data_IF_469028522573
#
_entry.id   IF_469028522573
#
_cell.length_a   1.000
_cell.length_b   1.000
_cell.length_c   1.000
_cell.angle_alpha   90.00
_cell.angle_beta   90.00
_cell.angle_gamma   90.00
#
_symmetry.space_group_name_H-M   'P 1'
#
loop_
_entity.id
_entity.type
_entity.pdbx_description
1 polymer ?
#
# COMPACT_ATOMS: atom_id res chain seq x y z
N UNK A 1 -1.45 9.63 7.64
CA UNK A 1 -2.01 8.13 6.95
C UNK A 1 -2.21 8.43 5.65
N UNK A 2 -2.38 7.17 5.10
CA UNK A 2 -1.86 6.78 3.34
C UNK A 2 -3.32 7.40 2.63
N UNK A 3 -3.05 8.07 1.97
CA UNK A 3 -4.18 8.41 0.61
C UNK A 3 -4.90 7.78 0.60
N UNK A 4 -4.90 6.18 0.23
CA UNK A 4 -5.61 5.35 0.14
C UNK A 4 -6.71 4.92 0.85
N UNK A 5 -6.29 4.71 2.18
CA UNK A 5 -7.40 5.28 2.72
C UNK A 5 -8.33 5.75 3.43
N UNK A 6 -7.64 7.14 2.94
CA UNK A 6 -8.41 8.42 3.20
C UNK A 6 -9.32 8.29 1.77
N UNK A 7 -8.83 8.38 0.80
CA UNK A 7 -10.05 7.88 -0.17
C UNK A 7 -11.26 7.07 0.24
N UNK A 8 -10.81 5.84 0.47
CA UNK A 8 -11.67 4.96 1.39
C UNK A 8 -12.67 5.05 2.24
N UNK A 9 -12.56 5.77 2.80
CA UNK A 9 -13.31 5.97 4.16
C UNK A 9 -14.09 7.66 3.74
N UNK A 10 -13.63 8.27 2.63
CA UNK A 10 -14.24 9.71 1.97
C UNK A 10 -15.34 9.84 2.49
N UNK A 11 -16.66 9.03 2.30
CA UNK A 11 -17.99 9.17 2.31
C UNK A 11 -18.71 9.02 3.77
N UNK A 12 -18.18 8.37 4.82
CA UNK A 12 -17.78 8.18 6.21
C UNK A 12 -17.67 9.26 7.02
N UNK A 13 -16.51 9.86 6.55
CA UNK A 13 -16.14 11.56 7.21
C UNK A 13 -16.95 12.30 7.04
N UNK A 14 -17.66 12.79 6.10
CA UNK A 14 -18.65 13.36 6.03
C UNK A 14 -19.98 13.29 7.20
N UNK A 15 -20.54 12.02 7.75
CA UNK A 15 -21.14 11.95 8.28
C UNK A 15 -20.79 12.25 10.23
N UNK A 16 -22.04 12.15 11.29
CA UNK A 16 -21.49 12.33 12.36
C UNK A 16 -20.47 11.27 13.29
N UNK A 17 -19.85 11.91 14.01
CA UNK A 17 -18.65 11.34 14.59
C UNK A 17 -18.87 9.66 14.70
N UNK A 18 -20.22 9.32 15.98
CA UNK A 18 -20.84 7.98 16.12
C UNK A 18 -20.96 7.06 14.51
N UNK A 19 -21.66 7.66 13.25
CA UNK A 19 -22.12 7.26 12.43
C UNK A 19 -20.68 7.32 11.47
N UNK A 20 -19.76 7.80 11.69
CA UNK A 20 -18.55 7.50 11.10
C UNK A 20 -17.67 6.70 11.28
N UNK A 21 -17.64 5.98 12.73
CA UNK A 21 -16.83 5.33 12.96
C UNK A 21 -18.20 3.97 12.88
N UNK A 22 -19.12 3.93 13.30
CA UNK A 22 -19.81 2.63 12.77
C UNK A 22 -19.76 2.21 11.34
N UNK A 23 -19.73 3.15 10.40
CA UNK A 23 -19.27 2.59 8.98
C UNK A 23 -18.00 2.70 8.61
N UNK A 24 -17.04 3.49 9.18
CA UNK A 24 -15.61 2.50 9.30
C UNK A 24 -15.25 0.95 10.35
N UNK A 25 -16.31 1.02 10.85
CA UNK A 25 -15.38 -0.03 11.97
C UNK A 25 -16.69 -1.49 10.45
N UNK A 26 -17.97 -1.61 10.04
CA UNK A 26 -18.23 -2.39 9.08
C UNK A 26 -17.36 -2.74 7.79
N UNK A 27 -16.70 -1.16 7.65
CA UNK A 27 -16.04 -2.04 6.20
C UNK A 27 -14.77 -2.08 6.73
N UNK A 28 -14.18 -2.18 7.82
CA UNK A 28 -13.16 -3.00 8.01
C UNK A 28 -13.44 -4.30 8.43
N UNK A 29 -14.67 -4.98 8.92
CA UNK A 29 -14.68 -5.74 9.25
C UNK A 29 -15.11 -6.79 7.72
N UNK A 30 -16.07 -6.04 6.52
CA UNK A 30 -16.33 -6.72 5.80
C UNK A 30 -14.96 -6.76 4.91
N UNK A 31 -14.01 -5.86 4.74
CA UNK A 31 -12.53 -5.99 4.34
C UNK A 31 -11.75 -6.82 4.75
N UNK A 32 -11.67 -7.18 6.09
CA UNK A 32 -10.92 -8.00 6.54
C UNK A 32 -11.76 -9.14 6.40
N UNK A 33 -12.55 -10.03 6.04
CA UNK A 33 -13.46 -11.07 6.13
C UNK A 33 -13.16 -11.40 4.20
N UNK A 34 -12.84 -10.27 3.35
CA UNK A 34 -12.98 -10.27 1.98
C UNK A 34 -11.49 -10.79 1.73
N UNK A 35 -10.22 -10.21 2.57
CA UNK A 35 -9.13 -10.49 2.43
C UNK A 35 -8.74 -12.06 2.88
N UNK A 36 -9.51 -12.51 4.17
CA UNK A 36 -9.61 -14.26 4.44
C UNK A 36 -10.09 -14.90 2.89
N UNK A 37 -10.99 -14.35 2.79
CA UNK A 37 -11.94 -15.19 1.25
C UNK A 37 -10.82 -15.19 0.24
N UNK A 38 -10.00 -13.79 -0.09
CA UNK A 38 -8.76 -13.73 -1.14
C UNK A 38 -7.69 -14.73 -1.04
N UNK A 39 -7.27 -15.03 0.76
CA UNK A 39 -6.05 -15.84 0.88
C UNK A 39 -6.51 -17.59 0.29
N UNK A 40 -8.27 -17.75 0.67
CA UNK A 40 -8.28 -18.65 0.45
C UNK A 40 -8.76 -19.49 -0.88
N UNK A 41 -8.20 -18.55 -2.16
CA UNK A 41 -8.27 -18.42 -3.30
C UNK A 41 -6.54 -18.78 -3.95
N UNK A 42 -5.97 -18.43 -3.07
CA UNK A 42 -4.26 -19.07 -4.09
C UNK A 42 -3.91 -20.54 -4.27
N UNK A 43 -3.43 -20.66 -4.68
CA UNK A 43 -3.83 -22.15 -5.63
C UNK A 43 -2.39 -22.36 -4.94
N UNK A 44 -0.98 -21.45 -4.86
CA UNK A 44 0.62 -21.66 -4.21
C UNK A 44 0.57 -20.94 -2.80
N UNK A 45 1.18 -21.42 -2.07
CA UNK A 45 1.85 -20.67 -0.81
C UNK A 45 1.84 -19.25 -1.12
N UNK A 46 2.40 -18.97 -2.17
CA UNK A 46 2.88 -17.73 -2.74
C UNK A 46 1.93 -16.73 -2.80
N UNK A 47 1.70 -15.79 -2.22
CA UNK A 47 0.80 -14.68 -2.92
C UNK A 47 0.73 -14.65 -4.73
N UNK A 48 -0.55 -14.86 -5.01
CA UNK A 48 -0.84 -14.29 -6.58
C UNK A 48 -0.09 -13.45 -7.20
N UNK A 49 -0.06 -11.75 -6.66
CA UNK A 49 1.04 -10.96 -6.67
C UNK A 49 2.43 -11.03 -7.16
N UNK A 50 2.89 -11.71 -5.84
CA UNK A 50 4.63 -11.96 -5.98
C UNK A 50 5.03 -13.34 -6.92
N UNK A 51 3.21 -14.16 -6.85
CA UNK A 51 4.00 -15.57 -7.92
C UNK A 51 3.70 -15.04 -9.55
N UNK A 52 3.03 -13.76 -9.82
CA UNK A 52 3.05 -13.42 -11.18
C UNK A 52 4.47 -12.64 -11.66
N UNK A 53 4.79 -11.98 -10.27
CA UNK A 53 6.39 -11.31 -10.48
C UNK A 53 7.46 -12.34 -10.74
N UNK A 54 7.24 -13.23 -9.79
CA UNK A 54 8.15 -14.79 -9.55
C UNK A 54 8.22 -15.68 -10.58
N UNK A 55 7.33 -16.07 -11.97
CA UNK A 55 7.29 -16.61 -12.95
C UNK A 55 7.37 -15.65 -14.51
N UNK A 56 7.80 -14.29 -14.39
CA UNK A 56 7.98 -13.47 -15.26
C UNK A 56 9.63 -13.60 -15.07
N UNK A 57 9.80 -13.45 -14.06
CA UNK A 57 11.73 -13.34 -13.35
C UNK A 57 12.10 -14.40 -13.64
N UNK A 58 11.56 -15.20 -13.95
CA UNK A 58 11.89 -16.92 -14.39
C UNK A 58 12.06 -17.21 -15.88
N UNK A 59 10.81 -16.35 -16.67
CA UNK A 59 10.92 -15.99 -18.02
C UNK A 59 12.12 -15.50 -18.48
N UNK A 60 12.45 -14.59 -17.89
CA UNK A 60 13.78 -13.51 -18.03
C UNK A 60 15.07 -14.51 -18.09
N UNK A 61 15.59 -15.34 -16.56
CA UNK A 61 15.85 -15.99 -16.36
C UNK A 61 16.83 -16.70 -17.21
N UNK A 62 15.93 -17.21 -18.10
CA UNK A 62 16.27 -18.15 -19.47
C UNK A 62 17.34 -17.32 -20.68
N UNK A 63 17.61 -16.13 -20.47
CA UNK A 63 18.67 -14.99 -21.06
C UNK A 63 19.92 -14.77 -19.95
N UNK A 64 19.33 -15.17 -19.27
CA UNK A 64 20.98 -15.24 -18.20
C UNK A 64 21.74 -16.08 -18.50
N UNK A 65 23.41 -15.93 -18.65
CA UNK A 65 24.44 -16.58 -18.43
C UNK A 65 25.17 -16.88 -17.07
N UNK A 66 25.72 -17.93 -16.32
CA UNK A 66 25.72 -18.18 -14.98
C UNK A 66 27.72 -18.63 -14.70
N UNK A 67 28.41 -17.81 -14.12
CA UNK A 67 29.76 -18.03 -13.43
C UNK A 67 29.56 -18.15 -12.33
N UNK A 68 30.33 -19.59 -12.12
CA UNK A 68 30.29 -19.60 -10.41
C UNK A 68 31.77 -19.68 -9.84
N UNK A 69 32.08 -18.95 -8.91
CA UNK A 69 32.61 -18.87 -8.23
C UNK A 69 33.35 -20.54 -7.52
N UNK A 70 32.51 -20.93 -6.85
CA UNK A 70 32.97 -21.99 -6.46
C UNK A 70 31.87 -21.82 -4.88
N UNK A 71 31.74 -21.00 -4.43
CA UNK A 71 31.46 -20.71 -3.12
C UNK A 71 29.93 -20.15 -3.12
N UNK A 72 29.90 -19.05 -2.98
CA UNK A 72 28.69 -18.20 -2.78
C UNK A 72 28.01 -17.19 -3.69
N UNK A 73 29.60 -16.47 -4.49
CA UNK A 73 29.41 -15.63 -5.30
C UNK A 73 29.01 -16.29 -6.72
N UNK A 74 27.97 -15.76 -7.65
CA UNK A 74 27.77 -15.98 -8.78
C UNK A 74 28.09 -14.28 -9.63
N UNK A 75 28.36 -14.39 -10.89
CA UNK A 75 28.73 -13.36 -12.02
C UNK A 75 27.41 -14.04 -12.97
N UNK A 76 26.90 -13.22 -13.34
CA UNK A 76 25.35 -13.04 -13.82
C UNK A 76 25.84 -12.12 -15.47
N UNK A 77 25.56 -12.79 -16.18
CA UNK A 77 25.98 -12.33 -17.73
C UNK A 77 24.46 -12.19 -17.97
N UNK A 78 23.75 -11.07 -18.61
CA UNK A 78 23.00 -10.41 -19.35
C UNK A 78 22.72 -9.53 -20.37
N UNK A 79 23.10 -9.75 -22.03
CA UNK A 79 23.12 -9.13 -22.71
C UNK A 79 24.44 -8.64 -22.39
N UNK A 80 25.18 -7.69 -22.80
CA UNK A 80 26.35 -6.24 -22.48
C UNK A 80 26.85 -6.28 -21.20
N UNK A 81 25.76 -6.42 -20.06
CA UNK A 81 26.01 -6.49 -18.77
C UNK A 81 26.00 -7.46 -18.12
N UNK A 82 26.81 -7.48 -16.87
CA UNK A 82 27.40 -8.53 -15.67
C UNK A 82 26.59 -7.73 -14.10
N UNK A 83 26.62 -9.23 -13.71
CA UNK A 83 25.79 -8.13 -11.82
C UNK A 83 26.02 -9.89 -11.47
N UNK A 84 26.72 -9.17 -10.47
CA UNK A 84 26.98 -10.33 -8.81
C UNK A 84 25.67 -10.56 -8.24
N UNK A 85 25.36 -11.36 -7.96
CA UNK A 85 24.77 -12.06 -6.93
C UNK A 85 25.28 -13.03 -5.82
N UNK A 86 25.19 -12.81 -4.98
CA UNK A 86 25.50 -13.17 -3.71
C UNK A 86 24.05 -13.96 -3.00
N UNK A 87 24.00 -15.37 -2.87
CA UNK A 87 22.84 -16.21 -2.44
C UNK A 87 22.72 -16.15 -1.20
N UNK A 88 23.75 -15.98 0.04
CA UNK A 88 23.64 -16.03 1.31
C UNK A 88 23.18 -14.71 2.10
N UNK A 89 23.21 -14.08 1.50
CA UNK A 89 23.11 -12.66 1.56
C UNK A 89 21.97 -11.90 1.17
N UNK A 90 21.42 -12.31 0.51
CA UNK A 90 20.61 -12.18 -0.89
C UNK A 90 20.53 -11.10 -1.37
N UNK A 91 21.48 -11.10 -1.79
CA UNK A 91 21.99 -9.40 -2.78
C UNK A 91 22.20 -9.94 -4.13
N UNK A 92 21.83 -8.98 -4.84
CA UNK A 92 22.44 -8.59 -6.43
C UNK A 92 22.38 -7.49 -6.75
N UNK A 93 23.22 -6.97 -7.77
CA UNK A 93 23.80 -5.92 -7.49
C UNK A 93 22.33 -5.14 -8.62
N UNK A 94 21.94 -5.57 -9.42
CA UNK A 94 20.59 -5.39 -9.96
C UNK A 94 19.38 -4.46 -9.07
N UNK A 95 19.58 -4.87 -7.44
CA UNK A 95 18.76 -4.54 -6.29
C UNK A 95 17.35 -4.93 -6.12
N UNK A 96 16.84 -5.42 -7.06
CA UNK A 96 15.32 -6.01 -7.43
C UNK A 96 14.96 -6.60 -6.24
N UNK A 97 16.00 -7.81 -5.86
CA UNK A 97 15.44 -9.14 -5.17
C UNK A 97 15.69 -8.07 -3.91
N UNK A 98 16.76 -7.11 -3.41
CA UNK A 98 17.03 -6.11 -1.74
C UNK A 98 15.66 -5.65 -1.53
N UNK A 99 15.19 -4.89 -2.98
CA UNK A 99 14.02 -3.98 -2.73
C UNK A 99 12.32 -4.93 -2.78
N UNK A 100 12.51 -5.70 -3.41
CA UNK A 100 11.15 -7.04 -3.38
C UNK A 100 11.01 -7.68 -2.29
N UNK A 101 12.17 -8.60 -1.95
CA UNK A 101 12.33 -9.47 -1.40
C UNK A 101 11.53 -10.74 -2.41
N UNK A 102 11.89 -10.53 -3.70
CA UNK A 102 11.13 -11.90 -4.44
C UNK A 102 12.50 -11.77 -5.48
N UNK A 103 13.28 -13.06 -5.59
CA UNK A 103 14.14 -13.47 -5.97
C UNK A 103 14.17 -12.76 -7.76
N UNK A 104 15.24 -12.12 -8.38
CA UNK A 104 15.06 -10.99 -9.32
C UNK A 104 15.38 -12.57 -10.60
N UNK A 105 15.70 -12.28 -11.91
CA UNK A 105 16.25 -13.00 -12.98
C UNK A 105 17.43 -13.71 -12.80
N UNK A 106 18.32 -12.81 -12.20
CA UNK A 106 19.61 -13.29 -11.81
C UNK A 106 19.41 -14.41 -10.96
N UNK A 107 19.43 -13.60 -9.98
CA UNK A 107 19.24 -14.83 -8.62
C UNK A 107 18.53 -16.14 -9.07
N UNK A 108 17.64 -16.45 -9.61
CA UNK A 108 17.09 -17.41 -10.31
C UNK A 108 17.67 -18.00 -10.96
N UNK A 109 18.78 -17.51 -11.65
CA UNK A 109 19.77 -18.05 -12.71
C UNK A 109 20.88 -18.95 -11.76
N UNK A 110 20.91 -18.24 -11.08
CA UNK A 110 22.32 -18.70 -9.93
C UNK A 110 21.56 -20.09 -9.23
N UNK A 111 20.11 -19.77 -8.89
CA UNK A 111 19.32 -20.63 -7.89
C UNK A 111 19.52 -22.21 -8.75
N UNK A 112 18.78 -22.00 -10.13
CA UNK A 112 19.05 -22.52 -11.41
C UNK A 112 19.88 -23.31 -11.53
N UNK A 113 21.40 -22.84 -11.21
CA UNK A 113 22.85 -23.42 -11.69
C UNK A 113 22.81 -24.45 -10.61
N UNK A 114 22.37 -24.04 -9.13
CA UNK A 114 22.52 -24.85 -8.09
C UNK A 114 21.59 -25.99 -7.41
N UNK A 115 20.41 -26.15 -9.12
CA UNK A 115 19.14 -27.57 -9.31
C UNK A 115 18.50 -27.11 -7.99
N UNK A 116 18.68 -25.45 -7.05
CA UNK A 116 17.78 -25.29 -6.35
C UNK A 116 16.14 -24.78 -6.59
N UNK A 117 15.14 -24.87 -5.87
CA UNK A 117 14.08 -24.49 -6.71
C UNK A 117 14.08 -22.41 -6.17
N UNK A 118 13.43 -21.75 -7.02
CA UNK A 118 13.67 -20.34 -6.08
C UNK A 118 12.21 -19.67 -5.73
N UNK A 119 11.61 -20.75 -5.83
CA UNK A 119 10.18 -20.68 -5.09
C UNK A 119 10.72 -20.54 -3.16
N UNK A 120 11.18 -21.31 -3.18
CA UNK A 120 11.80 -21.48 -1.35
C UNK A 120 12.27 -19.82 -1.08
N UNK A 121 13.07 -19.22 -1.37
CA UNK A 121 13.72 -18.28 -1.49
C UNK A 121 13.17 -17.05 -1.66
N UNK A 122 12.09 -16.66 -1.65
CA UNK A 122 10.75 -15.51 -1.36
C UNK A 122 10.03 -15.27 -0.82
N UNK A 123 10.65 -14.24 0.28
CA UNK A 123 10.44 -13.79 1.32
C UNK A 123 8.96 -14.11 2.28
N UNK A 124 9.43 -14.44 3.59
CA UNK A 124 8.02 -15.38 4.33
C UNK A 124 6.81 -14.20 4.17
N UNK A 125 6.98 -12.60 4.36
CA UNK A 125 5.90 -11.73 3.88
C UNK A 125 4.72 -12.34 2.75
N UNK A 126 5.04 -12.93 1.80
CA UNK A 126 4.67 -13.42 0.65
C UNK A 126 4.20 -14.54 0.87
N UNK A 127 4.21 -15.41 1.88
CA UNK A 127 3.67 -16.52 2.08
C UNK A 127 2.35 -16.52 2.39
N UNK A 128 0.92 -17.36 2.88
CA UNK A 128 -0.22 -17.70 2.90
C UNK A 128 0.11 -17.64 4.56
N UNK A 129 0.61 -18.31 5.27
CA UNK A 129 0.76 -18.35 6.36
C UNK A 129 0.67 -17.30 6.63
N UNK A 130 2.00 -15.90 6.49
CA UNK A 130 1.92 -14.88 6.93
C UNK A 130 1.12 -14.30 7.10
N UNK A 131 0.18 -14.19 5.59
CA UNK A 131 -0.79 -13.01 5.26
C UNK A 131 -2.00 -13.53 6.13
N UNK A 132 -2.04 -14.80 6.06
CA UNK A 132 -3.35 -15.20 7.30
C UNK A 132 -3.28 -15.08 8.67
N UNK A 133 -2.03 -14.93 9.40
CA UNK A 133 -1.58 -14.50 10.80
C UNK A 133 -2.10 -13.06 10.85
N UNK A 134 -1.53 -12.35 9.83
CA UNK A 134 -2.12 -10.65 9.75
C UNK A 134 -3.24 -10.47 9.84
N UNK A 135 -4.03 -11.43 9.12
CA UNK A 135 -5.87 -11.32 9.88
C UNK A 135 -6.41 -12.21 10.82
N UNK A 136 -5.49 -12.95 11.46
CA UNK A 136 -6.01 -13.35 12.89
C UNK A 136 -7.07 -12.85 13.52
N UNK A 137 -6.87 -11.89 13.65
CA UNK A 137 -7.33 -11.00 15.09
C UNK A 137 -8.96 -10.39 14.21
N UNK A 138 -9.83 -10.44 14.96
CA UNK A 138 -10.64 -9.47 14.01
C UNK A 138 -12.08 -8.76 15.37
N UNK A 139 -12.72 -7.92 14.66
CA UNK A 139 -13.17 -6.67 15.30
C UNK A 139 -14.81 -7.59 15.88
N UNK A 140 -14.58 -6.80 17.19
CA UNK A 140 -16.17 -7.86 17.18
C UNK A 140 -17.33 -7.10 17.02
N UNK A 141 -18.41 -7.73 16.60
CA UNK A 141 -19.54 -6.77 16.65
C UNK A 141 -20.03 -6.42 17.70
N UNK A 142 -21.03 -4.99 17.36
CA UNK A 142 -21.41 -4.30 18.67
C UNK A 142 -22.74 -3.90 18.33
N UNK A 143 -23.69 -4.09 19.55
CA UNK A 143 -25.29 -4.12 19.22
C UNK A 143 -25.49 -2.61 18.47
N UNK A 144 -26.51 -2.52 18.13
CA UNK A 144 -26.96 -0.64 17.82
C UNK A 144 -26.91 0.04 18.65
N UNK A 145 -26.84 1.42 18.78
CA UNK A 145 -26.75 2.64 19.56
C UNK A 145 -27.86 2.60 20.19
N UNK A 146 -28.87 2.10 19.96
CA UNK A 146 -30.56 2.38 20.78
C UNK A 146 -30.20 1.15 22.19
N UNK A 147 -29.23 -0.15 21.84
CA UNK A 147 -29.06 -1.29 22.56
C UNK A 147 -27.61 -0.69 23.44
N UNK A 148 -26.92 0.23 23.35
CA UNK A 148 -25.42 0.36 24.28
C UNK A 148 -26.12 0.73 25.73
N UNK A 149 -25.23 0.34 26.22
CA UNK A 149 -25.55 0.29 28.17
C UNK A 149 -25.39 2.66 28.11
N UNK A 150 -25.84 2.80 29.11
CA UNK A 150 -25.86 4.49 29.66
C UNK A 150 -24.65 4.33 29.98
N UNK A 151 -23.38 5.57 29.21
CA UNK A 151 -22.23 5.79 29.73
C UNK A 151 -22.35 5.97 31.39
N UNK A 152 -21.02 5.92 31.98
CA UNK A 152 -20.86 6.58 33.17
C UNK A 152 -20.08 7.92 33.45
N UNK A 153 -19.79 8.20 32.24
CA UNK A 153 -18.71 9.14 31.53
C UNK A 153 -19.66 10.25 32.23
N UNK A 154 -18.70 11.48 32.42
CA UNK A 154 -19.19 12.52 32.54
C UNK A 154 -19.87 13.37 30.82
N UNK A 155 -20.86 13.76 31.07
CA UNK A 155 -21.67 14.83 29.76
C UNK A 155 -20.76 15.45 29.64
N UNK A 156 -20.23 15.33 27.63
CA UNK A 156 -19.41 16.03 27.02
C UNK A 156 -20.29 17.47 26.89
N UNK A 157 -19.50 18.07 27.45
CA UNK A 157 -19.70 20.11 27.23
C UNK A 157 -19.40 20.10 25.70
N UNK A 158 -20.18 21.54 25.40
CA UNK A 158 -19.88 21.93 24.09
C UNK A 158 -18.83 22.71 24.08
N UNK A 159 -17.87 22.96 23.00
CA UNK A 159 -16.88 23.64 22.94
C UNK A 159 -17.09 25.03 22.99
N UNK A 160 -16.14 25.49 23.96
CA UNK A 160 -16.31 27.25 24.19
C UNK A 160 -16.73 27.91 23.07
N UNK A 161 -17.79 28.87 22.96
CA UNK A 161 -17.23 29.22 21.54
C UNK A 161 -16.47 30.41 21.21
N UNK A 162 -15.24 29.84 20.07
CA UNK A 162 -14.15 31.26 19.54
C UNK A 162 -15.07 32.05 18.68
N UNK A 163 -14.95 33.15 18.92
CA UNK A 163 -15.21 33.68 17.39
C UNK A 163 -13.84 33.35 16.43
N UNK A 164 -14.65 32.81 15.51
CA UNK A 164 -13.85 32.82 13.91
C UNK A 164 -13.36 33.91 13.20
N UNK A 165 -12.10 33.85 13.06
CA UNK A 165 -11.42 34.49 12.62
C UNK A 165 -12.17 34.81 10.91
N UNK A 166 -12.72 36.41 10.95
CA UNK A 166 -14.10 36.23 9.70
C UNK A 166 -13.30 35.57 8.91
N UNK A 167 -13.99 34.99 7.30
CA UNK A 167 -13.77 34.56 6.38
C UNK A 167 -12.98 35.78 5.62
N UNK A 168 -11.39 35.13 5.19
CA UNK A 168 -10.79 36.00 4.60
C UNK A 168 -11.09 36.65 2.97
N UNK A 169 -11.50 37.74 2.96
CA UNK A 169 -12.44 38.65 2.33
C UNK A 169 -11.80 38.27 0.47
N UNK A 170 -12.85 37.56 -0.26
CA UNK A 170 -12.22 36.94 -1.78
C UNK A 170 -11.64 38.07 -2.39
N UNK A 171 -11.84 39.01 -2.37
CA UNK A 171 -11.25 40.43 -2.94
C UNK A 171 -9.85 40.85 -2.17
N UNK A 172 -9.04 40.97 -2.65
CA UNK A 172 -7.63 42.01 -2.28
C UNK A 172 -7.88 42.94 -1.80
N UNK A 173 -8.21 43.67 -0.85
CA UNK A 173 -8.32 45.26 -0.74
C UNK A 173 -7.25 46.17 -1.52
N UNK A 174 -7.62 46.39 -2.23
CA UNK A 174 -6.87 47.89 -3.36
C UNK A 174 -6.27 48.73 -2.50
N UNK A 175 -4.81 49.09 -2.86
CA UNK A 175 -4.40 50.58 -1.99
C UNK A 175 -5.07 51.48 -2.46
N UNK A 176 -4.84 52.95 -1.78
CA UNK A 176 -5.58 54.19 -2.47
C UNK A 176 -5.21 54.39 -4.15
N UNK A 177 -4.22 54.77 -4.20
CA UNK A 177 -3.32 54.28 -5.23
C UNK A 177 -3.65 53.47 -6.68
N UNK A 178 -4.05 52.51 -6.25
CA UNK A 178 -4.22 51.53 -7.53
C UNK A 178 -5.51 52.04 -8.33
N UNK A 179 -5.16 51.74 -10.19
CA UNK A 179 -6.02 52.05 -10.56
C UNK A 179 -7.13 51.43 -10.89
N UNK A 180 -8.54 52.02 -10.76
CA UNK A 180 -9.98 51.08 -11.39
C UNK A 180 -9.68 50.83 -12.58
N UNK A 181 -9.83 49.16 -13.01
CA UNK A 181 -9.85 48.98 -14.16
C UNK A 181 -11.52 49.20 -14.70
N UNK A 182 -11.58 49.85 -15.37
CA UNK A 182 -13.34 50.08 -16.69
C UNK A 182 -12.91 49.13 -17.45
N UNK A 183 -13.91 48.52 -17.20
CA UNK A 183 -14.33 47.31 -17.80
C UNK A 183 -15.16 47.68 -19.99
N UNK A 184 -14.21 47.14 -20.44
CA UNK A 184 -14.62 47.51 -21.90
C UNK A 184 -16.30 47.34 -22.38
N UNK A 185 -16.96 48.65 -22.55
CA UNK A 185 -18.10 48.42 -23.33
C UNK A 185 -17.98 48.19 -24.64
N UNK A 186 -18.70 46.46 -24.86
CA UNK A 186 -18.67 46.36 -26.10
C UNK A 186 -20.00 46.99 -26.69
N UNK A 187 -20.09 48.23 -27.48
CA UNK A 187 -21.37 48.03 -28.44
C UNK A 187 -22.07 47.09 -29.50
N UNK A 188 -23.13 47.07 -29.15
CA UNK A 188 -23.48 45.65 -30.36
C UNK A 188 -23.53 46.59 -32.08
N UNK A 189 -23.24 46.00 -33.02
CA UNK A 189 -23.61 45.66 -34.25
C UNK A 189 -23.22 44.59 -34.84
#
# INVERSE_FOLDING_TARGET
MCETFNSWILAARHKSIITMLENIRHKMMNRHIDMIKFAETWISDISPMARAILERNKEYSNNCNVQWNGLNGFEISEGEYSFVVDLEKKHCDCRLWMLRGIPCPHAICAYYYLNQDPDQHVEHWYKKETFLKAYSHFIKPIPNMRMWPETTNPSIEPPKPRKMLGRPGKKRRKSKDEPKNRGNFQEKE
#
